data_IF_455320223959
#
_entry.id   IF_455320223959
#
_cell.length_a   1.000
_cell.length_b   1.000
_cell.length_c   1.000
_cell.angle_alpha   90.00
_cell.angle_beta   90.00
_cell.angle_gamma   90.00
#
_symmetry.space_group_name_H-M   'P 1'
#
loop_
_entity.id
_entity.type
_entity.pdbx_description
1 polymer ?
#
# COMPACT_ATOMS: atom_id res chain seq x y z
N UNK A 1 15.80 26.92 -90.23
CA UNK A 1 16.65 26.37 -88.90
C UNK A 1 18.30 25.42 -88.55
N UNK A 2 18.86 25.25 -88.80
CA UNK A 2 20.23 24.63 -89.08
C UNK A 2 19.51 23.27 -88.09
N UNK A 3 19.42 21.96 -88.48
CA UNK A 3 18.92 21.01 -88.40
C UNK A 3 19.72 20.45 -86.96
N UNK A 4 20.90 21.16 -86.33
CA UNK A 4 21.45 20.72 -85.26
C UNK A 4 20.43 21.12 -84.16
N UNK A 5 20.01 23.04 -84.19
CA UNK A 5 19.08 23.80 -83.75
C UNK A 5 17.30 22.48 -83.38
N UNK A 6 17.16 21.95 -84.10
CA UNK A 6 15.92 21.32 -84.40
C UNK A 6 16.08 19.98 -83.35
N UNK A 7 17.50 19.56 -83.64
CA UNK A 7 18.04 18.39 -82.88
C UNK A 7 17.81 18.47 -81.60
N UNK A 8 18.48 19.96 -80.74
CA UNK A 8 19.05 20.08 -79.62
C UNK A 8 17.67 20.68 -78.83
N UNK A 9 16.36 21.11 -79.78
CA UNK A 9 15.10 21.32 -79.17
C UNK A 9 14.13 19.72 -78.78
N UNK A 10 14.92 19.30 -79.75
CA UNK A 10 14.19 17.47 -79.42
C UNK A 10 14.65 17.26 -78.61
N UNK A 11 15.59 16.77 -77.91
CA UNK A 11 16.03 16.11 -76.90
C UNK A 11 16.10 16.86 -75.85
N UNK A 12 16.12 18.08 -76.03
CA UNK A 12 15.51 18.92 -74.71
C UNK A 12 13.94 18.70 -74.53
N UNK A 13 13.35 18.51 -75.19
CA UNK A 13 12.09 18.84 -74.64
C UNK A 13 11.90 16.85 -74.59
N UNK A 14 12.48 15.91 -74.99
CA UNK A 14 12.41 14.64 -74.51
C UNK A 14 13.30 14.41 -73.31
N UNK A 15 14.07 15.07 -72.78
CA UNK A 15 14.70 15.04 -71.93
C UNK A 15 14.03 15.69 -70.20
N UNK A 16 12.90 16.99 -70.59
CA UNK A 16 11.82 17.72 -70.03
C UNK A 16 10.76 16.24 -69.85
N UNK A 17 10.55 15.49 -70.77
CA UNK A 17 9.61 14.72 -70.81
C UNK A 17 9.92 13.73 -70.06
N UNK A 18 11.04 12.76 -69.53
CA UNK A 18 11.57 11.95 -68.84
C UNK A 18 12.01 12.26 -67.63
N UNK A 19 12.35 13.62 -67.25
CA UNK A 19 12.50 14.14 -66.18
C UNK A 19 11.23 14.26 -64.95
N UNK A 20 10.71 14.88 -65.70
CA UNK A 20 8.79 15.36 -65.65
C UNK A 20 7.99 13.98 -64.93
N UNK A 21 8.15 12.94 -66.13
CA UNK A 21 7.74 11.85 -65.58
C UNK A 21 8.06 10.73 -64.35
N UNK A 22 9.60 10.88 -64.42
CA UNK A 22 10.38 10.58 -63.40
C UNK A 22 10.05 11.24 -62.32
N UNK A 23 9.92 12.52 -61.98
CA UNK A 23 9.38 13.06 -60.65
C UNK A 23 7.98 12.87 -60.87
N UNK A 24 6.86 13.20 -61.25
CA UNK A 24 5.69 12.25 -61.08
C UNK A 24 5.58 11.19 -60.84
N UNK A 25 6.27 10.17 -61.02
CA UNK A 25 6.02 8.58 -60.65
C UNK A 25 6.85 8.89 -59.44
N UNK A 26 8.03 9.11 -59.00
CA UNK A 26 8.65 9.34 -57.59
C UNK A 26 7.72 10.17 -56.77
N UNK A 27 6.68 11.12 -57.13
CA UNK A 27 5.99 11.90 -56.50
C UNK A 27 4.40 11.45 -56.04
N UNK A 28 4.50 10.48 -56.93
CA UNK A 28 2.96 9.27 -57.24
C UNK A 28 3.59 8.20 -56.21
N UNK A 29 4.26 7.19 -55.99
CA UNK A 29 4.90 6.37 -55.17
C UNK A 29 5.55 6.79 -54.27
N UNK A 30 5.48 8.08 -53.57
CA UNK A 30 6.27 8.77 -52.76
C UNK A 30 4.70 9.06 -51.92
N UNK A 31 3.54 9.19 -52.49
CA UNK A 31 2.47 9.85 -51.94
C UNK A 31 1.85 8.35 -51.75
N UNK A 32 1.80 7.21 -52.45
CA UNK A 32 1.65 5.96 -52.02
C UNK A 32 1.62 5.31 -51.00
N UNK A 33 3.29 5.76 -51.05
CA UNK A 33 3.89 4.97 -49.33
C UNK A 33 3.49 6.01 -48.24
N UNK A 34 3.41 7.40 -48.44
CA UNK A 34 2.65 8.00 -47.37
C UNK A 34 1.32 8.49 -47.34
N UNK A 35 0.25 7.79 -48.03
CA UNK A 35 -0.91 8.05 -48.09
C UNK A 35 -1.05 6.11 -46.34
N UNK A 36 -0.93 6.72 -45.47
CA UNK A 36 -1.53 5.73 -44.02
C UNK A 36 -2.57 4.55 -44.96
N UNK A 37 -1.90 3.75 -45.29
CA UNK A 37 -2.57 2.46 -45.18
C UNK A 37 -4.26 2.94 -44.50
N UNK A 38 -5.37 2.81 -44.62
CA UNK A 38 -5.94 2.75 -43.43
C UNK A 38 -6.11 1.22 -43.27
N UNK A 39 -5.50 1.76 -42.23
CA UNK A 39 -5.17 0.96 -41.04
C UNK A 39 -6.31 -0.56 -40.88
N UNK A 40 -6.48 -1.72 -41.36
CA UNK A 40 -7.77 -2.20 -41.38
C UNK A 40 -8.02 -2.53 -40.26
N UNK A 41 -9.47 -2.08 -39.65
CA UNK A 41 -10.00 -2.08 -38.68
C UNK A 41 -9.39 -3.24 -37.26
N UNK A 42 -8.59 -2.87 -36.48
CA UNK A 42 -7.86 -4.46 -35.45
C UNK A 42 -6.18 -4.52 -36.12
N UNK A 43 -6.08 -3.86 -36.25
CA UNK A 43 -4.31 -3.52 -36.77
C UNK A 43 -3.83 -3.60 -35.10
N UNK A 44 -4.17 -2.65 -34.74
CA UNK A 44 -3.44 -1.54 -33.32
C UNK A 44 -4.88 -2.21 -32.31
N UNK A 45 -5.50 -3.18 -32.13
CA UNK A 45 -6.68 -3.96 -31.43
C UNK A 45 -7.68 -2.68 -31.83
N UNK A 46 -8.78 -3.23 -31.31
CA UNK A 46 -10.30 -2.63 -31.53
C UNK A 46 -10.80 -2.34 -30.02
N UNK A 47 -10.85 -1.18 -29.97
CA UNK A 47 -11.69 -0.86 -28.56
C UNK A 47 -13.25 -0.49 -28.95
N UNK A 48 -14.00 -0.82 -28.59
CA UNK A 48 -15.59 -0.33 -28.33
C UNK A 48 -16.19 -0.13 -26.72
N UNK A 49 -17.73 0.27 -26.84
CA UNK A 49 -18.64 -0.04 -25.59
C UNK A 49 -18.79 -1.74 -25.24
N UNK A 50 -18.33 -1.91 -24.55
CA UNK A 50 -19.53 -3.22 -24.38
C UNK A 50 -20.79 -3.41 -24.46
N UNK A 51 -21.32 -4.16 -24.96
CA UNK A 51 -22.41 -4.82 -25.71
C UNK A 51 -23.56 -5.10 -23.95
N UNK A 52 -24.74 -4.69 -23.75
CA UNK A 52 -25.37 -5.21 -22.75
C UNK A 52 -25.04 -6.82 -22.18
N UNK A 53 -25.17 -7.49 -23.41
CA UNK A 53 -24.49 -8.73 -22.77
C UNK A 53 -22.90 -9.38 -22.54
N UNK A 54 -22.49 -8.58 -22.67
CA UNK A 54 -21.09 -9.03 -22.40
C UNK A 54 -21.04 -8.30 -20.53
N UNK A 55 -21.92 -7.01 -20.80
CA UNK A 55 -21.84 -6.65 -19.37
C UNK A 55 -22.64 -7.60 -18.26
N UNK A 56 -23.44 -8.07 -19.00
CA UNK A 56 -24.11 -9.18 -17.66
C UNK A 56 -23.21 -10.18 -17.84
N UNK A 57 -22.91 -10.64 -18.50
CA UNK A 57 -21.66 -11.63 -18.48
C UNK A 57 -20.37 -12.11 -17.62
N UNK A 58 -19.62 -10.63 -17.75
CA UNK A 58 -18.72 -10.15 -16.71
C UNK A 58 -19.33 -9.99 -15.27
N UNK A 59 -20.48 -9.23 -15.13
CA UNK A 59 -20.65 -8.51 -13.76
C UNK A 59 -21.73 -9.15 -13.28
N UNK A 60 -21.60 -9.81 -11.92
CA UNK A 60 -22.66 -9.50 -10.80
C UNK A 60 -23.50 -8.68 -11.24
N UNK A 61 -24.75 -8.85 -11.26
CA UNK A 61 -26.04 -7.77 -11.14
C UNK A 61 -26.76 -8.38 -9.91
N UNK A 62 -26.12 -7.46 -8.52
CA UNK A 62 -26.96 -7.60 -7.39
C UNK A 62 -27.82 -6.09 -7.07
N UNK A 63 -28.80 -7.08 -6.74
CA UNK A 63 -30.16 -5.44 -6.20
C UNK A 63 -29.17 -4.82 -5.30
N UNK A 64 -29.30 -3.41 -5.22
CA UNK A 64 -28.45 -2.23 -4.60
C UNK A 64 -30.00 -1.82 -3.01
N UNK A 65 -29.89 -2.52 -2.19
CA UNK A 65 -30.42 -2.35 -1.09
C UNK A 65 -30.66 -1.97 0.80
N UNK A 66 -29.44 -0.77 0.34
CA UNK A 66 -29.08 -0.65 1.74
C UNK A 66 -29.58 -0.45 3.01
N UNK A 67 -30.97 -0.26 2.76
CA UNK A 67 -31.59 0.08 3.94
C UNK A 67 -32.31 -1.72 4.51
N UNK A 68 -32.20 -2.62 3.29
CA UNK A 68 -32.57 -3.77 4.14
C UNK A 68 -31.32 -4.78 4.19
N UNK A 69 -29.78 -4.26 3.73
CA UNK A 69 -29.11 -5.04 4.08
C UNK A 69 -28.01 -4.20 5.73
N UNK A 70 -28.95 -2.86 6.30
CA UNK A 70 -28.76 -2.68 7.13
C UNK A 70 -29.52 -3.16 8.50
N UNK A 71 -30.65 -3.91 7.90
CA UNK A 71 -31.25 -4.55 8.87
C UNK A 71 -30.97 -6.47 8.96
N UNK A 72 -30.10 -6.57 7.83
CA UNK A 72 -29.17 -7.99 7.77
C UNK A 72 -30.39 -8.56 6.17
N UNK A 73 -31.25 -8.26 6.08
CA UNK A 73 -32.10 -8.88 5.18
C UNK A 73 -31.49 -9.06 3.66
N UNK A 74 -31.50 -9.48 2.46
CA UNK A 74 -31.28 -9.65 1.39
C UNK A 74 -29.98 -9.15 1.68
N UNK A 75 -28.65 -9.96 1.98
CA UNK A 75 -27.41 -9.92 2.07
C UNK A 75 -26.54 -10.53 0.87
N UNK A 76 -26.03 -9.58 -0.06
CA UNK A 76 -25.42 -9.77 -0.90
C UNK A 76 -24.34 -10.83 -0.80
N UNK A 77 -24.18 -12.00 -1.72
CA UNK A 77 -23.67 -13.42 -0.90
C UNK A 77 -22.23 -13.19 -1.93
N UNK A 78 -21.86 -12.56 -2.86
CA UNK A 78 -20.69 -12.38 -3.58
C UNK A 78 -19.84 -11.22 -3.05
N UNK A 79 -18.92 -11.30 -2.89
CA UNK A 79 -17.41 -10.15 -2.65
C UNK A 79 -17.01 -9.75 -3.99
N UNK A 80 -16.66 -8.58 -3.76
CA UNK A 80 -16.21 -7.82 -4.83
C UNK A 80 -16.37 -6.24 -5.04
N UNK A 81 -16.07 -5.77 -6.28
CA UNK A 81 -15.94 -3.84 -6.46
C UNK A 81 -17.39 -3.81 -6.89
N UNK A 82 -17.99 -2.73 -6.49
CA UNK A 82 -19.03 -1.81 -7.36
C UNK A 82 -18.86 -1.02 -8.53
N UNK A 83 -18.88 -1.21 -9.80
CA UNK A 83 -18.66 -0.08 -10.91
C UNK A 83 -19.65 0.46 -11.44
N UNK A 84 -20.78 0.30 -11.13
CA UNK A 84 -22.10 0.68 -11.81
C UNK A 84 -23.06 0.30 -11.49
N UNK A 85 -24.29 0.98 -11.76
CA UNK A 85 -25.55 0.57 -11.56
C UNK A 85 -26.49 0.67 -12.72
N UNK A 86 -27.08 -0.02 -13.25
CA UNK A 86 -28.31 -0.23 -13.39
C UNK A 86 -29.91 -0.19 -13.23
N UNK A 87 -30.78 0.30 -13.80
CA UNK A 87 -32.06 0.59 -13.47
C UNK A 87 -32.96 1.93 -12.86
N UNK A 88 -34.02 1.81 -12.73
CA UNK A 88 -34.90 3.24 -12.14
C UNK A 88 -34.27 3.54 -10.45
N UNK A 89 -34.19 4.84 -10.55
CA UNK A 89 -33.99 5.23 -8.29
C UNK A 89 -34.27 4.16 -7.70
N UNK A 90 -35.82 3.82 -7.93
CA UNK A 90 -36.03 2.68 -6.81
C UNK A 90 -36.15 1.38 -6.86
N UNK A 91 -35.11 1.07 -7.73
CA UNK A 91 -34.89 -0.50 -7.93
C UNK A 91 -33.14 -0.18 -8.93
N UNK A 92 -32.45 0.24 -7.85
CA UNK A 92 -30.69 0.05 -8.89
C UNK A 92 -30.33 -1.01 -8.68
N UNK A 93 -29.80 -1.65 -9.41
CA UNK A 93 -29.28 -2.67 -9.89
C UNK A 93 -27.33 -3.06 -10.07
N UNK A 94 -27.07 -3.25 -8.61
CA UNK A 94 -25.17 -2.76 -8.83
C UNK A 94 -24.58 -3.91 -9.90
N UNK A 95 -23.78 -3.99 -10.24
CA UNK A 95 -22.59 -3.79 -11.53
C UNK A 95 -21.29 -4.47 -10.57
N UNK A 96 -21.63 -5.77 -10.23
CA UNK A 96 -20.25 -5.74 -9.07
C UNK A 96 -19.28 -6.77 -9.82
N UNK A 97 -18.37 -6.52 -10.08
CA UNK A 97 -16.73 -7.09 -10.08
C UNK A 97 -16.45 -8.40 -9.26
N UNK A 98 -16.38 -9.26 -9.35
CA UNK A 98 -15.75 -10.50 -8.63
C UNK A 98 -14.81 -11.29 -8.64
N UNK A 99 -14.15 -10.54 -9.93
CA UNK A 99 -13.17 -11.21 -9.82
C UNK A 99 -11.82 -10.28 -8.87
N UNK A 100 -10.78 -11.06 -8.49
CA UNK A 100 -9.42 -11.05 -7.48
C UNK A 100 -8.58 -9.27 -8.70
N UNK A 101 -9.31 -8.54 -8.58
CA UNK A 101 -8.46 -7.28 -9.43
C UNK A 101 -8.34 -6.27 -8.64
N UNK A 102 -7.37 -4.87 -8.99
CA UNK A 102 -7.16 -4.09 -8.55
C UNK A 102 -7.86 -2.90 -9.58
N UNK A 103 -8.34 -1.63 -8.99
CA UNK A 103 -9.00 -1.12 -9.77
C UNK A 103 -8.98 0.34 -9.06
N UNK A 104 -8.41 1.35 -10.14
CA UNK A 104 -8.05 2.72 -10.27
C UNK A 104 -8.83 3.67 -10.37
N UNK A 105 -9.15 4.78 -9.33
CA UNK A 105 -10.24 5.90 -9.83
C UNK A 105 -9.64 7.22 -10.16
N UNK A 106 -9.96 7.59 -11.28
CA UNK A 106 -8.95 9.12 -11.50
C UNK A 106 -10.06 10.54 -11.52
N UNK A 107 -10.61 11.29 -11.13
CA UNK A 107 -11.74 12.28 -10.85
C UNK A 107 -11.29 13.69 -10.42
N UNK A 108 -11.57 14.78 -10.85
CA UNK A 108 -11.21 15.60 -10.67
C UNK A 108 -12.11 16.36 -8.97
N UNK A 109 -11.30 16.86 -8.54
CA UNK A 109 -11.57 17.99 -7.57
C UNK A 109 -13.36 18.07 -7.49
N UNK A 110 -14.24 17.96 -6.43
CA UNK A 110 -16.21 17.72 -6.66
C UNK A 110 -16.75 16.88 -7.71
N UNK A 111 -16.02 15.63 -8.62
CA UNK A 111 -16.54 15.20 -9.57
C UNK A 111 -17.36 13.70 -8.57
N UNK A 112 -17.42 14.16 -7.59
CA UNK A 112 -18.48 13.01 -6.65
C UNK A 112 -17.52 11.81 -6.41
N UNK A 113 -16.38 11.55 -6.33
CA UNK A 113 -15.46 10.42 -6.29
C UNK A 113 -16.15 9.65 -4.98
N UNK A 114 -16.45 10.38 -4.35
CA UNK A 114 -16.47 10.01 -2.27
C UNK A 114 -17.99 9.54 -3.07
N UNK A 115 -18.75 9.93 -2.91
CA UNK A 115 -20.50 9.75 -3.18
C UNK A 115 -20.68 8.71 -4.35
N UNK A 116 -20.41 8.91 -5.72
CA UNK A 116 -20.78 7.89 -6.59
C UNK A 116 -19.97 6.62 -6.42
N UNK A 117 -18.33 6.39 -6.15
CA UNK A 117 -17.59 5.25 -5.87
C UNK A 117 -17.44 4.58 -4.58
N UNK A 118 -17.20 5.96 -3.71
CA UNK A 118 -16.16 5.06 -2.08
C UNK A 118 -17.71 4.50 -1.19
N UNK A 119 -18.92 5.63 -1.55
CA UNK A 119 -19.63 5.48 -0.18
C UNK A 119 -20.78 3.88 -1.03
N UNK A 120 -20.79 3.84 -2.01
CA UNK A 120 -21.41 2.28 -2.47
C UNK A 120 -20.66 1.27 -2.15
N UNK A 121 -19.10 1.48 -3.05
CA UNK A 121 -18.52 0.35 -2.45
C UNK A 121 -18.01 0.19 -0.67
N UNK A 122 -18.32 1.04 0.06
CA UNK A 122 -18.05 0.87 1.71
C UNK A 122 -19.38 0.26 1.88
N UNK A 123 -20.41 0.98 1.69
CA UNK A 123 -21.91 0.19 1.86
C UNK A 123 -21.87 -1.58 1.53
N UNK A 124 -21.21 -1.94 -0.03
CA UNK A 124 -21.59 -3.13 -0.38
C UNK A 124 -20.30 -4.09 0.11
N UNK A 125 -19.08 -3.46 0.72
CA UNK A 125 -17.98 -4.30 1.31
C UNK A 125 -18.51 -4.53 2.74
N UNK A 126 -19.14 -4.05 3.66
CA UNK A 126 -19.86 -3.83 4.48
C UNK A 126 -20.79 -5.09 4.33
N UNK A 127 -21.81 -5.05 3.30
CA UNK A 127 -22.99 -5.93 3.46
C UNK A 127 -22.28 -7.12 3.03
N UNK A 128 -22.19 -7.31 2.30
CA UNK A 128 -20.87 -8.38 1.33
C UNK A 128 -20.14 -9.24 2.28
N UNK A 129 -19.54 -8.40 3.62
CA UNK A 129 -18.80 -8.97 4.86
C UNK A 129 -17.55 -8.97 4.37
N UNK A 130 -16.44 -8.12 3.78
CA UNK A 130 -15.32 -7.73 3.20
C UNK A 130 -14.42 -6.97 4.43
N UNK A 131 -13.66 -6.98 4.81
CA UNK A 131 -13.01 -6.30 5.36
C UNK A 131 -12.16 -5.22 4.57
N UNK A 132 -12.63 -3.71 5.45
CA UNK A 132 -11.97 -2.97 4.81
C UNK A 132 -10.71 -1.90 5.63
N UNK A 133 -9.94 -1.33 5.18
CA UNK A 133 -9.09 -0.24 5.24
C UNK A 133 -9.06 1.10 4.35
N UNK A 134 -9.24 2.24 4.82
CA UNK A 134 -9.21 3.32 4.00
C UNK A 134 -8.86 4.54 4.65
N UNK A 135 -8.45 5.32 4.10
CA UNK A 135 -7.72 6.62 4.06
C UNK A 135 -8.89 7.91 4.06
N UNK A 136 -8.74 8.33 4.84
CA UNK A 136 -9.99 9.57 5.20
C UNK A 136 -9.62 11.07 5.33
N UNK A 137 -9.20 11.83 4.30
CA UNK A 137 -8.59 13.19 4.63
C UNK A 137 -9.21 14.29 5.18
N UNK A 138 -11.03 13.81 5.21
CA UNK A 138 -11.90 14.79 5.60
C UNK A 138 -12.38 13.95 7.06
N UNK A 139 -12.48 12.92 7.85
CA UNK A 139 -12.88 11.76 8.58
C UNK A 139 -14.63 12.16 8.39
N UNK A 140 -14.82 12.29 6.97
CA UNK A 140 -16.52 11.92 6.33
C UNK A 140 -17.03 10.43 6.55
N UNK A 141 -15.50 9.37 6.09
CA UNK A 141 -15.61 8.01 5.98
C UNK A 141 -15.87 7.44 7.12
N UNK A 142 -15.40 7.97 8.01
CA UNK A 142 -15.08 7.03 9.96
C UNK A 142 -16.67 7.90 10.22
N UNK A 143 -17.23 9.28 9.87
CA UNK A 143 -18.39 9.60 10.89
C UNK A 143 -20.02 9.17 10.05
N UNK A 144 -19.78 8.61 8.97
CA UNK A 144 -21.16 8.03 7.77
C UNK A 144 -20.95 7.01 8.07
N UNK A 145 -19.70 5.96 7.89
CA UNK A 145 -20.16 4.53 8.03
C UNK A 145 -19.44 3.84 9.36
N UNK A 146 -18.70 4.62 10.10
CA UNK A 146 -18.42 3.32 11.61
C UNK A 146 -19.14 3.17 11.96
N UNK A 147 -20.32 4.02 12.73
CA UNK A 147 -21.55 3.65 13.06
C UNK A 147 -22.57 2.53 12.51
N UNK A 148 -22.34 2.50 11.07
CA UNK A 148 -23.49 1.80 10.56
C UNK A 148 -22.90 0.70 10.33
N UNK A 149 -21.43 0.47 9.99
CA UNK A 149 -20.42 -0.41 10.08
C UNK A 149 -20.50 -1.36 11.66
N UNK A 150 -20.41 -1.25 12.46
CA UNK A 150 -20.45 -1.43 13.86
C UNK A 150 -21.87 -2.28 13.92
N UNK A 151 -23.13 -1.20 14.29
CA UNK A 151 -24.66 -1.49 14.77
C UNK A 151 -25.07 -2.48 13.84
N UNK A 152 -25.12 -2.22 12.27
CA UNK A 152 -25.71 -2.92 11.24
C UNK A 152 -25.68 -3.96 11.09
N UNK A 153 -23.84 -4.09 10.99
CA UNK A 153 -22.76 -5.14 9.81
C UNK A 153 -22.24 -5.98 11.37
N UNK A 154 -21.93 -5.59 12.49
CA UNK A 154 -21.26 -6.17 13.14
C UNK A 154 -20.10 -6.28 13.12
N UNK A 155 -19.32 -5.69 12.55
CA UNK A 155 -17.75 -4.95 12.14
C UNK A 155 -17.14 -4.42 13.64
N UNK A 156 -16.12 -5.28 13.91
CA UNK A 156 -14.97 -4.62 14.47
C UNK A 156 -14.50 -3.24 13.94
N UNK A 157 -14.51 -1.78 14.32
CA UNK A 157 -14.15 -0.81 13.81
C UNK A 157 -12.63 -0.52 15.02
N UNK A 158 -11.46 -0.14 14.18
CA UNK A 158 -10.57 0.65 14.30
C UNK A 158 -10.05 2.24 13.95
N UNK A 159 -10.19 3.25 14.02
CA UNK A 159 -9.83 4.11 14.00
C UNK A 159 -8.38 4.94 14.20
N UNK A 160 -7.53 4.74 13.51
CA UNK A 160 -6.19 5.67 13.42
C UNK A 160 -6.41 7.12 13.15
N UNK A 161 -6.78 7.92 13.83
CA UNK A 161 -6.87 9.25 14.06
C UNK A 161 -5.38 10.63 14.38
N UNK A 162 -5.00 10.09 13.25
CA UNK A 162 -3.71 11.21 13.11
C UNK A 162 -3.99 12.57 13.16
N UNK A 163 -4.85 13.25 12.87
CA UNK A 163 -5.55 14.68 13.13
C UNK A 163 -5.53 14.91 14.34
N UNK A 164 -6.13 14.08 15.79
CA UNK A 164 -6.91 14.34 16.83
C UNK A 164 -6.17 12.72 17.69
N UNK A 165 -4.80 12.63 17.93
CA UNK A 165 -3.80 11.31 18.29
C UNK A 165 -4.77 11.05 19.34
N UNK A 166 -5.48 11.90 20.49
CA UNK A 166 -5.76 11.46 21.81
C UNK A 166 -7.36 10.95 21.64
N UNK A 167 -7.90 10.80 20.61
CA UNK A 167 -9.33 10.41 20.03
C UNK A 167 -9.13 9.10 19.12
N UNK A 168 -7.77 8.56 18.83
CA UNK A 168 -7.19 7.15 18.15
C UNK A 168 -7.66 6.44 19.06
N UNK A 169 -7.64 5.06 18.76
CA UNK A 169 -7.80 3.61 19.21
C UNK A 169 -5.77 3.49 18.43
N UNK A 170 -5.94 2.67 19.98
CA UNK A 170 -4.00 2.57 19.98
C UNK A 170 -3.57 1.23 18.87
N UNK A 171 -2.18 1.90 18.32
CA UNK A 171 -1.44 0.86 17.52
C UNK A 171 -0.11 0.68 17.83
N UNK A 172 -0.35 -0.29 18.67
CA UNK A 172 1.41 -0.75 19.22
C UNK A 172 2.01 -1.78 17.51
N UNK A 173 2.81 -1.04 17.30
CA UNK A 173 3.77 -2.06 15.94
C UNK A 173 4.06 -2.99 16.42
N UNK A 174 4.72 -3.00 17.92
CA UNK A 174 4.55 -4.59 18.61
C UNK A 174 3.49 -5.94 18.57
N UNK A 175 2.66 -5.09 18.79
CA UNK A 175 1.22 -6.18 19.08
C UNK A 175 1.73 -7.42 18.73
N UNK A 176 1.75 -7.94 17.38
CA UNK A 176 1.82 -9.49 16.85
C UNK A 176 3.11 -9.59 17.75
N UNK A 177 4.13 -9.38 17.45
CA UNK A 177 5.60 -10.13 18.53
C UNK A 177 5.24 -9.67 19.77
N UNK A 178 4.62 -9.23 20.93
CA UNK A 178 4.09 -9.38 22.23
C UNK A 178 3.32 -10.72 22.42
N UNK A 179 2.06 -10.72 21.16
CA UNK A 179 1.21 -11.64 20.97
C UNK A 179 1.64 -13.22 21.32
N UNK A 180 2.46 -13.46 20.12
CA UNK A 180 3.54 -14.19 20.02
C UNK A 180 4.35 -14.88 20.88
N UNK A 181 4.89 -13.90 21.31
CA UNK A 181 5.99 -14.10 22.74
C UNK A 181 4.85 -14.69 23.98
N UNK A 182 3.96 -13.78 24.12
CA UNK A 182 3.25 -14.72 25.69
C UNK A 182 2.62 -15.48 25.15
N UNK A 183 2.37 -16.30 23.89
CA UNK A 183 2.09 -17.43 23.85
C UNK A 183 3.18 -18.58 23.94
N UNK A 184 4.45 -18.03 23.46
CA UNK A 184 5.62 -18.93 23.77
C UNK A 184 5.97 -19.22 25.53
N UNK A 185 5.66 -17.49 25.74
CA UNK A 185 6.08 -17.97 27.51
C UNK A 185 5.22 -18.83 27.75
N UNK A 186 3.94 -18.83 28.23
CA UNK A 186 3.14 -19.78 28.18
C UNK A 186 3.30 -21.05 28.07
N UNK A 187 4.05 -21.62 26.87
CA UNK A 187 3.91 -22.73 26.25
C UNK A 187 4.91 -22.85 25.96
N UNK A 188 6.72 -22.99 26.40
CA UNK A 188 7.86 -23.25 25.71
C UNK A 188 8.19 -24.07 25.11
N UNK A 189 7.33 -25.41 24.86
CA UNK A 189 6.99 -26.16 23.29
C UNK A 189 6.58 -26.02 22.15
N UNK A 190 5.94 -24.42 22.85
CA UNK A 190 5.06 -24.30 21.39
C UNK A 190 6.50 -23.70 20.43
N UNK A 191 7.14 -23.77 19.87
CA UNK A 191 7.79 -23.81 18.83
C UNK A 191 7.51 -22.52 17.73
N UNK A 192 6.61 -23.19 17.37
CA UNK A 192 5.58 -21.93 16.24
C UNK A 192 5.33 -20.36 16.37
N UNK A 193 5.01 -20.52 17.83
CA UNK A 193 4.48 -19.44 18.52
C UNK A 193 6.10 -18.52 18.69
N UNK A 194 6.88 -18.93 18.77
CA UNK A 194 8.27 -18.11 18.81
C UNK A 194 8.61 -17.88 17.29
N UNK A 195 8.58 -18.61 16.77
CA UNK A 195 8.88 -18.35 15.11
C UNK A 195 8.46 -17.55 14.49
N UNK A 196 6.82 -17.23 15.11
CA UNK A 196 6.09 -16.15 14.51
C UNK A 196 6.49 -14.76 14.99
N UNK A 197 6.93 -14.91 16.62
CA UNK A 197 7.45 -13.56 17.11
C UNK A 197 8.70 -13.23 16.36
N UNK A 198 10.07 -14.26 16.05
CA UNK A 198 11.03 -13.50 15.75
C UNK A 198 10.88 -12.93 14.18
N UNK A 199 9.49 -13.91 13.23
CA UNK A 199 8.81 -13.17 12.08
C UNK A 199 8.44 -11.71 12.52
N UNK A 200 7.64 -11.70 12.59
CA UNK A 200 7.17 -10.38 13.33
C UNK A 200 8.32 -9.39 13.34
N UNK A 201 9.07 -9.25 14.45
CA UNK A 201 10.41 -9.05 14.52
C UNK A 201 10.98 -8.40 13.60
N UNK A 202 11.48 -9.21 12.78
CA UNK A 202 12.28 -8.78 11.06
C UNK A 202 10.90 -8.00 10.03
N UNK A 203 9.88 -8.01 10.18
CA UNK A 203 9.06 -7.45 8.99
C UNK A 203 9.36 -6.15 9.70
N UNK A 204 9.40 -5.76 11.59
CA UNK A 204 9.22 -4.63 11.76
C UNK A 204 9.89 -3.99 11.74
N UNK A 205 11.31 -4.71 12.10
CA UNK A 205 12.42 -3.83 11.77
C UNK A 205 13.12 -3.39 10.30
N UNK A 206 12.72 -4.79 9.36
CA UNK A 206 12.87 -4.30 7.80
C UNK A 206 12.11 -2.83 7.63
N UNK A 207 10.93 -2.76 8.36
CA UNK A 207 10.28 -1.89 7.54
C UNK A 207 10.43 -0.48 8.28
N UNK A 208 11.25 -0.51 9.47
CA UNK A 208 11.39 1.27 9.40
C UNK A 208 12.57 1.38 9.43
N UNK A 209 13.84 0.15 8.99
CA UNK A 209 14.73 0.96 8.45
C UNK A 209 14.76 1.16 6.89
N UNK A 210 14.12 0.65 6.56
CA UNK A 210 13.71 1.10 5.19
C UNK A 210 12.51 1.98 4.84
N UNK A 211 12.20 2.74 5.89
CA UNK A 211 11.14 3.97 5.87
C UNK A 211 11.50 5.13 4.89
N UNK A 212 12.83 5.42 4.76
CA UNK A 212 13.66 6.23 4.03
C UNK A 212 13.97 6.00 2.57
N UNK A 213 13.50 5.11 1.75
CA UNK A 213 13.36 5.25 0.52
C UNK A 213 14.25 4.58 -0.30
N UNK A 214 14.73 3.38 -0.02
CA UNK A 214 15.42 2.23 -0.85
C UNK A 214 15.76 1.00 0.14
N UNK A 215 15.75 0.01 -0.88
CA UNK A 215 15.87 -1.30 -0.62
C UNK A 215 17.33 -1.26 -0.49
N UNK A 216 17.78 -2.12 0.74
CA UNK A 216 19.54 -2.28 0.77
C UNK A 216 20.47 -2.67 -0.12
N UNK A 217 19.74 -2.84 -1.46
CA UNK A 217 20.30 -2.48 -2.73
C UNK A 217 20.51 -1.22 -2.85
N UNK A 218 19.69 -0.25 -3.00
CA UNK A 218 20.46 1.05 -3.27
C UNK A 218 21.39 1.69 -2.32
N UNK A 219 21.66 1.49 -1.18
CA UNK A 219 22.75 2.05 -0.09
C UNK A 219 23.93 1.68 -0.28
N UNK A 220 24.47 0.38 -1.16
CA UNK A 220 25.83 0.89 -1.60
C UNK A 220 26.76 0.21 -0.70
N UNK A 221 27.25 1.23 -0.73
CA UNK A 221 28.53 0.93 0.77
C UNK A 221 27.94 0.65 2.13
N UNK A 222 27.07 1.35 2.04
CA UNK A 222 26.03 1.56 3.53
C UNK A 222 24.83 0.45 3.71
N UNK A 223 24.61 -0.43 2.64
CA UNK A 223 24.19 -1.45 3.03
C UNK A 223 24.22 -2.06 4.03
N UNK A 224 25.98 -2.57 4.66
CA UNK A 224 26.07 -3.43 5.99
C UNK A 224 25.52 -2.44 6.87
N UNK A 225 25.56 -0.96 7.29
CA UNK A 225 24.84 -0.45 8.38
C UNK A 225 23.78 -0.38 8.58
N UNK A 226 22.77 -0.46 7.34
CA UNK A 226 21.58 -1.02 7.08
C UNK A 226 20.83 -2.21 7.94
N UNK A 227 21.73 -3.20 7.38
CA UNK A 227 21.63 -4.53 7.75
C UNK A 227 21.97 -4.91 9.20
N UNK A 228 23.00 -4.57 9.47
CA UNK A 228 23.20 -4.34 11.27
C UNK A 228 21.99 -3.57 11.82
N UNK A 229 21.65 -2.55 11.59
CA UNK A 229 20.49 -2.05 12.39
C UNK A 229 19.43 -2.95 12.38
N UNK A 230 19.15 -3.12 11.40
CA UNK A 230 17.77 -4.18 11.10
C UNK A 230 17.69 -5.76 12.58
N UNK A 231 19.38 -5.99 11.90
CA UNK A 231 19.75 -6.74 13.52
C UNK A 231 19.61 -6.67 15.07
N UNK A 232 20.11 -5.32 15.09
CA UNK A 232 20.06 -4.78 16.17
C UNK A 232 18.45 -4.70 16.68
N UNK A 233 17.64 -4.07 15.89
CA UNK A 233 16.34 -3.69 15.94
C UNK A 233 15.59 -4.76 16.61
N UNK A 234 15.62 -5.78 15.17
CA UNK A 234 15.01 -7.33 15.64
C UNK A 234 15.59 -8.05 17.17
N UNK A 235 16.60 -7.74 17.48
CA UNK A 235 17.22 -8.22 18.83
C UNK A 235 16.21 -7.16 19.76
N UNK A 236 16.20 -6.19 19.87
CA UNK A 236 15.78 -5.12 20.91
C UNK A 236 14.35 -5.38 20.53
N UNK A 237 13.72 -5.73 19.91
CA UNK A 237 11.87 -6.10 19.54
C UNK A 237 12.22 -7.04 20.55
N UNK A 238 12.51 -8.34 19.95
CA UNK A 238 12.65 -9.54 21.06
C UNK A 238 12.90 -9.64 22.69
N UNK A 239 14.13 -8.75 22.90
CA UNK A 239 13.79 -8.32 24.44
C UNK A 239 12.85 -7.80 24.77
N UNK A 240 12.82 -6.58 24.25
CA UNK A 240 11.34 -5.75 24.95
C UNK A 240 10.26 -6.58 25.11
N UNK A 241 9.53 -8.03 23.84
CA UNK A 241 8.47 -8.76 24.33
C UNK A 241 8.98 -9.70 25.26
N UNK A 242 10.22 -10.23 25.11
CA UNK A 242 10.25 -11.36 26.45
C UNK A 242 10.88 -10.84 27.81
N UNK A 243 11.14 -9.72 27.99
CA UNK A 243 11.67 -9.59 29.14
C UNK A 243 10.88 -8.08 29.99
N UNK A 244 9.76 -7.02 29.51
CA UNK A 244 9.69 -6.04 29.73
C UNK A 244 8.23 -7.06 30.03
N UNK A 245 8.16 -6.09 31.86
CA UNK A 245 7.11 -6.40 32.66
C UNK A 245 5.69 -6.20 31.53
N UNK A 246 4.40 -7.34 32.10
CA UNK A 246 3.10 -6.86 31.89
C UNK A 246 2.30 -6.46 32.66
N UNK A 247 2.58 -6.54 34.04
CA UNK A 247 1.83 -6.27 35.27
C UNK A 247 3.04 -5.68 36.05
N UNK A 248 2.14 -4.07 36.90
CA UNK A 248 2.75 -3.47 37.29
C UNK A 248 2.99 -4.07 38.78
N UNK A 249 3.26 -3.32 39.80
CA UNK A 249 3.97 -3.47 41.31
C UNK A 249 2.99 -4.35 42.17
N UNK A 250 1.77 -3.77 41.61
CA UNK A 250 0.21 -3.66 42.20
C UNK A 250 -0.54 -5.48 41.56
N UNK A 251 0.14 -5.22 40.72
CA UNK A 251 -0.47 -6.81 39.51
C UNK A 251 -1.44 -6.06 38.44
N UNK A 252 -1.46 -5.06 38.24
CA UNK A 252 -2.36 -4.44 37.25
C UNK A 252 -1.80 -4.46 35.77
N UNK A 253 -2.51 -5.09 35.09
CA UNK A 253 -2.22 -5.27 33.61
C UNK A 253 -1.59 -3.77 32.97
N UNK A 254 -0.51 -3.77 32.65
CA UNK A 254 0.45 -2.73 32.08
C UNK A 254 1.23 -2.86 30.71
N UNK A 255 0.99 -2.03 29.44
CA UNK A 255 1.93 -2.37 28.66
C UNK A 255 2.43 -1.83 28.40
N UNK A 256 3.81 -2.27 28.42
CA UNK A 256 5.22 -1.74 28.22
C UNK A 256 5.94 -1.40 27.36
N UNK A 257 5.61 -2.73 26.48
CA UNK A 257 6.30 -3.53 25.16
C UNK A 257 5.87 -2.55 23.83
N UNK A 258 6.34 -1.48 23.12
CA UNK A 258 6.37 -0.48 22.81
C UNK A 258 7.07 0.10 21.97
N UNK A 259 7.36 0.35 20.57
CA UNK A 259 8.22 1.62 20.52
C UNK A 259 8.60 2.33 20.90
N UNK A 260 8.24 3.43 21.63
CA UNK A 260 8.93 3.59 22.91
C UNK A 260 9.86 3.42 23.97
N UNK A 261 9.65 2.23 24.07
CA UNK A 261 10.50 1.21 25.24
C UNK A 261 11.47 1.04 24.25
N UNK A 262 11.07 0.66 23.38
CA UNK A 262 12.53 0.23 22.38
C UNK A 262 13.53 1.46 22.23
N UNK A 263 13.36 2.49 21.95
CA UNK A 263 14.01 3.96 21.88
C UNK A 263 14.64 4.38 23.32
N UNK A 264 14.35 4.06 24.72
CA UNK A 264 14.82 3.83 25.93
C UNK A 264 15.91 2.51 25.78
N UNK A 265 15.31 1.91 25.91
CA UNK A 265 15.76 0.85 26.00
C UNK A 265 17.69 0.47 25.01
N UNK A 266 17.45 1.06 23.51
CA UNK A 266 18.51 1.28 22.93
C UNK A 266 19.18 2.47 23.37
N UNK A 267 19.20 3.55 24.08
CA UNK A 267 19.47 4.44 24.35
C UNK A 267 20.41 4.09 25.69
N UNK A 268 19.49 3.75 26.46
CA UNK A 268 20.42 2.86 27.86
C UNK A 268 21.54 1.60 27.18
N UNK A 269 20.69 0.44 26.70
CA UNK A 269 21.78 -0.41 26.72
C UNK A 269 23.19 -0.15 25.97
N UNK A 270 22.83 0.69 25.30
CA UNK A 270 23.88 1.08 24.31
C UNK A 270 25.01 2.03 24.64
N UNK A 271 24.32 2.53 26.09
CA UNK A 271 25.60 3.37 26.81
C UNK A 271 27.13 3.09 27.31
N UNK A 272 28.01 3.07 27.23
CA UNK A 272 29.19 2.41 27.79
C UNK A 272 28.95 2.13 29.24
N UNK A 273 29.26 0.68 29.32
CA UNK A 273 29.62 -0.07 30.53
C UNK A 273 30.33 0.52 31.31
N UNK A 274 30.64 -0.45 33.06
CA UNK A 274 31.29 0.01 33.75
C UNK A 274 33.01 -0.84 33.00
N UNK A 275 32.41 -2.37 32.51
CA UNK A 275 33.77 -2.93 31.56
C UNK A 275 34.11 -2.27 30.32
N UNK A 276 35.61 -1.48 30.17
CA UNK A 276 36.24 -0.78 29.13
C UNK A 276 36.20 -1.88 27.54
N UNK A 277 35.65 -1.23 26.69
CA UNK A 277 35.46 -1.80 25.12
C UNK A 277 34.38 -2.48 25.39
N UNK A 278 33.36 -2.59 26.32
CA UNK A 278 32.11 -3.14 26.37
C UNK A 278 30.66 -2.30 26.67
N UNK A 279 29.76 -1.96 25.85
CA UNK A 279 28.42 -1.33 26.47
C UNK A 279 27.65 -2.12 27.16
N UNK A 280 26.64 -1.89 27.58
CA UNK A 280 25.56 -2.40 28.43
C UNK A 280 24.67 -3.83 27.61
N UNK A 281 24.77 -3.43 26.68
CA UNK A 281 23.67 -4.53 25.44
C UNK A 281 24.75 -5.45 25.75
N UNK A 282 25.89 -5.59 25.16
CA UNK A 282 27.11 -6.60 25.48
C UNK A 282 26.98 -7.29 26.64
N UNK A 283 26.71 -6.27 27.87
CA UNK A 283 27.12 -7.65 28.99
C UNK A 283 25.47 -8.17 29.37
N UNK A 284 24.74 -7.29 28.71
CA UNK A 284 23.10 -8.19 28.71
C UNK A 284 23.23 -9.38 28.03
N UNK A 285 23.66 -9.35 26.50
CA UNK A 285 23.78 -10.87 25.65
C UNK A 285 24.61 -11.97 26.30
N UNK A 286 25.39 -11.36 26.74
CA UNK A 286 26.47 -12.21 27.56
C UNK A 286 25.99 -13.19 28.34
N UNK A 287 24.55 -12.56 29.51
CA UNK A 287 23.42 -13.16 30.26
C UNK A 287 22.56 -14.20 29.82
N UNK A 288 22.50 -13.79 28.31
CA UNK A 288 21.98 -14.90 27.21
C UNK A 288 22.36 -15.69 27.45
N UNK A 289 21.24 -17.01 27.28
CA UNK A 289 21.68 -18.60 26.85
C UNK A 289 22.48 -18.30 25.51
N UNK A 290 23.25 -19.24 24.57
CA UNK A 290 24.27 -18.98 23.80
C UNK A 290 23.36 -19.29 22.74
N UNK A 291 22.55 -20.04 22.78
CA UNK A 291 21.35 -20.26 21.51
C UNK A 291 20.24 -19.06 21.41
N UNK A 292 20.03 -18.31 22.06
CA UNK A 292 18.91 -16.93 22.44
C UNK A 292 19.34 -16.13 21.09
N UNK A 293 17.89 -16.02 20.21
CA UNK A 293 18.45 -15.36 19.17
C UNK A 293 18.24 -14.06 19.24
N UNK A 294 18.35 -13.23 19.64
CA UNK A 294 18.69 -11.60 20.35
C UNK A 294 20.23 -11.63 20.13
N UNK A 295 21.38 -12.42 20.59
CA UNK A 295 22.46 -13.03 20.30
C UNK A 295 23.03 -13.22 18.80
N UNK A 296 21.91 -13.80 17.93
CA UNK A 296 22.02 -14.23 16.78
C UNK A 296 21.81 -12.77 15.71
N UNK A 297 20.89 -12.08 15.57
CA UNK A 297 20.76 -10.90 15.40
C UNK A 297 21.28 -9.74 15.88
N UNK A 298 21.76 -9.41 16.79
CA UNK A 298 23.09 -8.90 17.20
C UNK A 298 24.08 -8.49 16.63
N UNK A 299 24.32 -10.25 16.62
CA UNK A 299 25.92 -10.82 16.18
C UNK A 299 26.18 -9.70 15.19
N UNK A 300 25.95 -9.04 14.29
CA UNK A 300 26.20 -8.34 13.07
C UNK A 300 27.42 -6.79 13.54
N UNK A 301 26.49 -6.14 14.37
CA UNK A 301 26.31 -5.51 14.43
C UNK A 301 27.21 -5.17 16.15
N UNK A 302 26.88 -6.54 16.86
CA UNK A 302 28.25 -5.86 17.91
C UNK A 302 29.68 -6.67 17.51
N UNK A 303 29.75 -7.27 16.69
CA UNK A 303 31.09 -7.72 16.00
C UNK A 303 32.01 -6.77 15.44
N UNK A 304 31.43 -5.33 14.83
CA UNK A 304 32.35 -4.92 14.22
C UNK A 304 33.22 -3.68 15.12
N UNK A 305 33.95 -2.72 14.59
CA UNK A 305 34.45 -1.75 15.19
C UNK A 305 33.85 -0.57 15.46
N UNK A 306 34.00 -0.19 17.04
CA UNK A 306 33.50 0.85 17.63
C UNK A 306 33.03 1.83 16.91
N UNK A 307 33.83 2.27 15.34
CA UNK A 307 33.39 3.65 15.17
C UNK A 307 32.16 2.91 13.75
N UNK A 308 32.14 2.23 13.68
CA UNK A 308 30.76 1.16 12.77
C UNK A 308 29.79 0.96 13.16
N UNK A 309 30.29 0.33 15.05
CA UNK A 309 29.00 0.44 15.58
C UNK A 309 28.27 1.43 16.09
N UNK A 310 28.96 2.65 15.95
CA UNK A 310 28.51 4.18 16.27
C UNK A 310 27.29 4.06 15.28
N UNK A 311 27.91 3.75 14.39
CA UNK A 311 27.07 4.27 12.70
C UNK A 311 25.79 3.59 12.49
N UNK A 312 26.00 1.87 13.23
CA UNK A 312 24.86 1.53 13.33
C UNK A 312 23.45 2.25 14.45
N UNK A 313 24.03 2.28 15.61
CA UNK A 313 23.70 3.04 16.39
C UNK A 313 22.66 4.47 16.30
N UNK A 314 23.35 5.27 15.46
CA UNK A 314 23.14 6.11 15.42
C UNK A 314 21.85 6.16 14.01
N UNK A 315 21.76 5.13 13.23
CA UNK A 315 20.96 4.65 11.88
C UNK A 315 19.83 4.19 13.09
N UNK A 316 19.63 3.59 13.88
CA UNK A 316 18.78 3.01 14.73
C UNK A 316 18.12 3.91 15.44
N UNK A 317 18.99 4.86 16.19
CA UNK A 317 18.18 5.85 17.08
C UNK A 317 17.31 7.46 16.19
N UNK A 318 18.50 7.11 14.84
CA UNK A 318 17.45 8.30 13.89
C UNK A 318 16.07 7.87 13.24
N UNK A 319 16.19 6.53 13.13
CA UNK A 319 14.67 5.86 12.87
C UNK A 319 14.16 6.22 13.78
N UNK A 320 14.49 5.44 15.09
CA UNK A 320 13.37 5.88 16.50
C UNK A 320 12.80 7.26 16.69
N UNK A 321 13.94 8.20 16.84
CA UNK A 321 13.27 9.26 17.10
C UNK A 321 12.01 10.14 16.50
N UNK A 322 11.86 9.34 15.65
CA UNK A 322 9.87 9.92 14.34
C UNK A 322 9.21 9.65 15.43
N UNK A 323 9.36 8.74 16.06
CA UNK A 323 8.16 8.01 16.89
C UNK A 323 8.40 8.90 18.62
N UNK A 324 8.93 9.54 19.00
CA UNK A 324 9.23 10.93 20.17
C UNK A 324 8.34 12.00 20.11
N UNK A 325 7.23 11.78 19.42
CA UNK A 325 6.08 12.96 19.55
C UNK A 325 5.09 12.37 21.04
N UNK A 326 4.38 13.46 21.71
CA UNK A 326 4.10 12.89 22.61
C UNK A 326 2.22 12.87 21.96
N UNK A 327 2.14 13.19 21.16
CA UNK A 327 0.73 13.06 20.74
C UNK A 327 0.77 11.77 19.92
N UNK A 328 1.65 11.30 19.37
CA UNK A 328 2.04 9.81 18.63
C UNK A 328 2.26 8.91 19.59
N UNK A 329 2.65 8.90 20.62
CA UNK A 329 2.69 8.28 21.97
C UNK A 329 0.85 7.61 22.17
N UNK A 330 0.33 8.70 22.13
CA UNK A 330 -0.82 8.13 22.65
C UNK A 330 -1.62 6.92 21.34
N UNK A 331 -1.04 6.65 20.50
CA UNK A 331 -1.17 6.01 19.44
C UNK A 331 -0.52 4.68 19.80
N UNK A 332 0.99 5.22 19.72
CA UNK A 332 1.83 3.48 19.57
C UNK A 332 2.05 2.92 20.90
N UNK A 333 1.53 3.34 22.16
CA UNK A 333 2.10 2.98 23.75
C UNK A 333 0.66 2.20 24.11
N UNK A 334 -0.01 2.21 23.17
CA UNK A 334 -1.83 1.36 23.61
C UNK A 334 -1.86 0.35 22.78
N UNK A 335 -2.26 -1.33 23.04
CA UNK A 335 -2.83 -2.24 22.16
C UNK A 335 -3.30 -1.73 21.15
N UNK A 336 -2.85 -2.58 20.04
CA UNK A 336 -3.79 -2.68 18.58
C UNK A 336 -5.28 -3.29 18.63
N UNK A 337 -6.16 -2.49 18.68
CA UNK A 337 -7.21 -2.60 18.94
C UNK A 337 -8.14 -3.80 17.49
N UNK A 338 -7.50 -3.73 15.92
CA UNK A 338 -7.19 -4.77 15.15
C UNK A 338 -5.77 -5.04 14.62
N UNK A 339 -5.16 -5.92 14.84
CA UNK A 339 -4.22 -6.68 14.50
C UNK A 339 -4.43 -7.10 12.85
N UNK A 340 -3.26 -7.48 12.35
CA UNK A 340 -3.59 -8.23 10.37
C UNK A 340 -4.12 -9.24 10.66
N UNK A 341 -3.84 -10.07 11.57
CA UNK A 341 -4.93 -11.36 11.72
C UNK A 341 -6.56 -11.66 12.00
N UNK A 342 -6.33 -10.77 12.82
CA UNK A 342 -8.11 -10.32 13.03
C UNK A 342 -8.88 -9.28 11.66
N UNK A 343 -7.80 -8.42 11.02
CA UNK A 343 -8.32 -7.84 10.17
C UNK A 343 -8.61 -8.85 8.96
N UNK A 344 -7.60 -10.03 8.89
CA UNK A 344 -7.99 -11.01 7.49
C UNK A 344 -8.81 -12.23 7.71
N UNK A 345 -9.46 -12.13 8.90
CA UNK A 345 -10.14 -13.33 9.54
C UNK A 345 -11.40 -12.94 10.23
N UNK A 346 -11.68 -11.96 10.56
CA UNK A 346 -12.78 -11.39 11.03
C UNK A 346 -13.21 -10.26 10.28
N UNK A 347 -14.74 -9.12 10.10
CA UNK A 347 -15.29 -8.58 9.83
C UNK A 347 -14.67 -7.01 10.44
N UNK A 348 -14.00 -6.34 9.78
CA UNK A 348 -13.31 -5.24 10.31
C UNK A 348 -13.31 -4.32 9.42
N UNK A 349 -12.93 -3.10 9.99
CA UNK A 349 -13.02 -1.89 9.01
C UNK A 349 -12.28 -1.09 9.88
N UNK A 350 -10.98 -0.45 9.26
CA UNK A 350 -9.70 0.56 9.66
C UNK A 350 -9.84 1.71 8.96
N UNK A 351 -10.12 2.81 9.60
CA UNK A 351 -10.40 3.85 9.25
C UNK A 351 -8.92 4.87 9.55
N UNK A 352 -8.33 5.56 8.60
CA UNK A 352 -6.98 6.24 8.80
C UNK A 352 -7.71 7.84 8.94
N UNK A 353 -7.60 8.28 9.90
CA UNK A 353 -7.93 10.08 9.49
C UNK A 353 -7.10 10.34 9.28
N UNK A 354 -6.20 11.47 8.63
CA UNK A 354 -5.20 12.27 8.03
C UNK A 354 -5.35 13.72 8.16
N UNK A 355 -4.11 14.34 8.74
CA UNK A 355 -4.23 15.50 8.97
C UNK A 355 -4.26 15.98 7.84
N UNK A 356 -5.48 17.23 7.11
CA UNK A 356 -5.18 18.05 5.67
C UNK A 356 -4.12 19.21 5.83
N UNK A 357 -3.21 19.58 6.91
CA UNK A 357 -2.76 20.67 7.23
C UNK A 357 -1.24 20.32 7.62
N UNK A 358 -1.14 19.20 8.55
CA UNK A 358 0.11 18.88 9.00
C UNK A 358 0.78 18.01 8.85
N UNK A 359 1.93 17.69 7.81
CA UNK A 359 2.16 16.51 6.87
C UNK A 359 3.25 15.68 7.97
N UNK A 360 3.57 16.59 8.96
CA UNK A 360 5.08 15.84 9.48
C UNK A 360 4.33 14.26 10.48
N UNK A 361 3.25 14.26 10.46
CA UNK A 361 2.60 13.01 11.04
C UNK A 361 2.64 11.88 9.69
N UNK A 362 2.48 12.06 8.51
CA UNK A 362 2.12 11.70 7.27
C UNK A 362 3.15 10.40 7.09
N UNK A 363 4.46 10.51 7.50
CA UNK A 363 5.58 9.14 7.56
C UNK A 363 4.76 7.93 8.48
N UNK A 364 3.87 8.17 9.57
CA UNK A 364 3.10 7.30 10.60
C UNK A 364 2.34 6.67 9.36
N UNK A 365 1.43 7.14 8.47
CA UNK A 365 0.76 6.50 7.69
C UNK A 365 1.36 5.63 6.76
N UNK A 366 2.24 5.73 5.84
CA UNK A 366 2.68 5.14 5.37
C UNK A 366 3.44 3.86 5.83
N UNK A 367 4.86 4.15 7.41
CA UNK A 367 4.76 2.96 8.23
C UNK A 367 3.64 1.83 8.34
N UNK A 368 2.59 2.47 9.05
CA UNK A 368 1.27 1.81 9.39
C UNK A 368 1.07 0.85 8.41
N UNK A 369 0.90 1.34 7.06
CA UNK A 369 0.32 0.62 5.44
C UNK A 369 1.20 -0.45 5.45
N UNK A 370 2.54 -0.15 5.67
CA UNK A 370 3.47 -1.11 4.99
C UNK A 370 3.68 -2.39 5.51
N UNK A 371 3.79 -2.20 7.30
CA UNK A 371 3.89 -2.58 8.16
C UNK A 371 2.62 -3.85 7.91
N UNK A 372 1.60 -3.11 8.13
CA UNK A 372 0.06 -4.02 8.05
C UNK A 372 0.14 -4.84 6.85
N UNK A 373 0.60 -4.47 5.61
CA UNK A 373 0.65 -5.43 4.10
C UNK A 373 1.32 -6.24 4.78
N UNK A 374 3.02 -6.46 4.70
CA UNK A 374 3.30 -7.09 5.29
C UNK A 374 3.22 -8.24 6.27
N UNK A 375 2.33 -7.98 7.08
CA UNK A 375 1.69 -8.61 8.30
C UNK A 375 0.44 -9.22 7.60
N UNK A 376 -0.02 -8.52 6.73
CA UNK A 376 -1.87 -9.14 5.79
C UNK A 376 -0.79 -10.47 4.60
N UNK A 377 -0.06 -10.54 4.09
CA UNK A 377 0.67 -11.42 3.38
C UNK A 377 1.45 -12.48 4.44
N UNK A 378 1.96 -12.44 5.31
CA UNK A 378 2.22 -13.35 6.20
C UNK A 378 1.07 -14.70 6.62
N UNK A 379 -0.31 -13.59 6.84
CA UNK A 379 -1.36 -13.99 7.01
C UNK A 379 -2.07 -14.96 5.43
N UNK A 380 -1.91 -14.51 4.74
CA UNK A 380 -2.00 -15.21 3.40
C UNK A 380 -0.96 -16.66 3.13
N UNK A 381 -0.04 -16.26 3.26
CA UNK A 381 0.77 -17.44 3.03
C UNK A 381 0.63 -18.23 4.37
N UNK A 382 0.30 -18.21 5.36
CA UNK A 382 -0.50 -19.15 6.54
C UNK A 382 -1.41 -19.55 6.08
N UNK A 383 -2.61 -19.67 5.40
CA UNK A 383 -3.39 -19.62 4.69
C UNK A 383 -3.21 -20.32 3.43
N UNK A 384 -2.31 -20.78 2.97
CA UNK A 384 -2.21 -21.46 1.75
C UNK A 384 -2.20 -20.65 0.68
N UNK A 385 -1.48 -19.23 0.49
CA UNK A 385 -1.03 -18.49 -0.27
C UNK A 385 -2.58 -17.83 -0.57
N UNK A 386 -3.32 -17.40 -0.21
CA UNK A 386 -4.70 -16.34 -0.20
C UNK A 386 -5.19 -16.60 1.46
N UNK A 387 -6.38 -15.34 1.93
CA UNK A 387 -6.86 -14.97 2.21
C UNK A 387 -7.84 -15.40 2.52
N UNK A 388 -8.84 -15.70 3.68
CA UNK A 388 -10.04 -16.66 3.68
C UNK A 388 -11.01 -15.39 3.22
N UNK A 389 -10.97 -14.52 4.36
CA UNK A 389 -11.46 -13.01 3.66
C UNK A 389 -10.89 -12.07 2.69
N UNK A 390 -11.95 -11.31 2.06
CA UNK A 390 -11.93 -10.35 1.06
C UNK A 390 -11.16 -9.30 1.69
N UNK A 391 -10.08 -8.57 1.23
CA UNK A 391 -9.73 -7.20 2.15
C UNK A 391 -10.01 -6.32 1.03
N UNK A 392 -10.18 -4.83 0.93
CA UNK A 392 -10.07 -4.26 0.36
C UNK A 392 -9.23 -2.82 0.48
N UNK A 393 -8.66 -2.16 0.42
CA UNK A 393 -8.16 -1.43 0.94
C UNK A 393 -8.49 0.10 -0.22
N UNK A 394 -9.26 0.94 0.35
CA UNK A 394 -9.57 2.58 -0.17
C UNK A 394 -8.87 3.57 0.01
N UNK A 395 -7.53 3.05 -0.94
CA UNK A 395 -6.89 4.53 -0.72
C UNK A 395 -7.63 6.02 -1.20
N UNK A 396 -8.63 6.39 -0.57
CA UNK A 396 -8.69 7.84 -0.91
C UNK A 396 -7.64 9.41 -1.00
N UNK A 397 -7.18 9.83 -2.05
CA UNK A 397 -7.10 11.19 -1.89
C UNK A 397 -5.52 10.38 -1.81
N UNK A 398 -5.08 9.22 -2.75
CA UNK A 398 -3.80 8.93 -2.45
C UNK A 398 -2.68 9.83 -2.90
N UNK A 399 -3.04 10.67 -3.96
CA UNK A 399 -2.06 11.88 -4.09
C UNK A 399 -1.67 12.42 -3.19
N UNK A 400 -2.25 12.94 -2.19
CA UNK A 400 -1.63 13.60 -0.88
C UNK A 400 -1.14 12.95 -0.01
N UNK A 401 -1.16 12.15 0.68
CA UNK A 401 -0.56 10.92 0.86
C UNK A 401 0.44 10.41 0.89
N UNK A 402 1.76 10.58 1.93
CA UNK A 402 2.96 10.17 1.49
C UNK A 402 3.06 9.32 0.50
N UNK A 403 4.18 9.02 -0.08
CA UNK A 403 4.55 8.26 -0.98
C UNK A 403 4.58 6.78 0.23
N UNK A 404 3.46 5.72 -0.42
CA UNK A 404 3.55 4.28 0.46
C UNK A 404 4.63 3.58 -0.20
N UNK A 405 6.16 2.93 0.40
CA UNK A 405 7.08 2.73 -0.14
C UNK A 405 6.42 1.13 -0.61
N UNK A 406 7.24 0.81 -1.75
CA UNK A 406 7.18 -0.30 -2.28
C UNK A 406 5.41 -0.68 -2.76
N UNK A 407 4.96 0.30 -2.90
CA UNK A 407 3.44 0.05 -3.51
C UNK A 407 3.52 -0.83 -5.00
N UNK A 408 3.98 0.05 -5.82
CA UNK A 408 3.86 -1.19 -6.89
C UNK A 408 4.53 -2.63 -6.76
N UNK A 409 4.87 -2.68 -5.98
CA UNK A 409 5.33 -4.39 -5.32
C UNK A 409 4.02 -5.18 -4.37
N UNK A 410 3.22 -3.95 -3.97
CA UNK A 410 2.15 -4.68 -2.97
C UNK A 410 1.06 -4.92 -4.58
N UNK A 411 0.74 -4.08 -5.81
CA UNK A 411 -0.47 -4.34 -6.61
C UNK A 411 0.13 -5.59 -7.37
N UNK A 412 1.80 -5.68 -7.99
CA UNK A 412 1.89 -7.17 -8.09
C UNK A 412 1.79 -8.52 -7.23
N UNK A 413 1.99 -8.17 -6.08
CA UNK A 413 2.01 -9.42 -4.98
C UNK A 413 0.34 -9.80 -4.49
N UNK A 414 0.20 -8.43 -4.16
CA UNK A 414 -1.58 -8.59 -3.12
C UNK A 414 -2.97 -9.10 -4.06
N UNK A 415 -3.05 -9.11 -5.32
CA UNK A 415 -3.98 -9.53 -6.01
C UNK A 415 -4.03 -10.74 -5.86
N UNK A 416 -3.58 -11.89 -6.04
CA UNK A 416 -3.58 -13.69 -5.85
C UNK A 416 -3.86 -13.93 -4.47
N UNK A 417 -3.98 -13.11 -3.80
CA UNK A 417 -4.10 -13.56 -2.33
C UNK A 417 -5.51 -12.84 -1.66
N UNK A 418 -5.86 -12.29 -2.43
CA UNK A 418 -7.68 -11.88 -1.98
C UNK A 418 -7.32 -10.22 -1.31
N UNK A 419 -6.54 -9.29 -1.59
CA UNK A 419 -6.32 -7.97 -1.18
C UNK A 419 -6.42 -7.20 -2.17
N UNK A 420 -7.52 -6.32 -2.41
CA UNK A 420 -7.63 -5.50 -3.45
C UNK A 420 -7.03 -4.02 -3.30
N UNK A 421 -6.06 -3.50 -3.94
CA UNK A 421 -6.31 -2.07 -3.97
C UNK A 421 -7.09 -1.25 -4.55
N UNK A 422 -7.82 0.15 -4.33
CA UNK A 422 -8.49 0.80 -5.10
C UNK A 422 -7.68 2.19 -4.48
N UNK A 423 -6.84 2.62 -5.09
CA UNK A 423 -6.09 4.11 -5.18
C UNK A 423 -7.27 5.05 -5.86
N UNK A 424 -7.38 6.12 -5.16
CA UNK A 424 -8.19 7.38 -5.62
C UNK A 424 -7.31 8.82 -5.71
N UNK A 425 -7.36 9.24 -7.15
CA UNK A 425 -6.10 10.12 -7.37
C UNK A 425 -6.95 11.42 -7.78
N UNK A 426 -6.79 12.39 -8.03
CA UNK A 426 -7.44 13.79 -8.79
C UNK A 426 -6.20 13.67 -9.96
N UNK A 427 -5.07 13.67 -9.93
CA UNK A 427 -4.57 13.69 -11.45
C UNK A 427 -3.15 11.92 -11.47
N UNK A 428 -3.51 11.14 -12.20
CA UNK A 428 -1.95 10.63 -12.32
C UNK A 428 -0.85 11.66 -12.61
N UNK A 429 -0.31 12.35 -13.37
CA UNK A 429 0.76 13.14 -14.10
C UNK A 429 0.94 13.72 -12.47
N UNK A 430 0.30 14.68 -12.27
CA UNK A 430 0.38 15.78 -10.88
C UNK A 430 0.55 15.18 -9.71
N UNK A 431 -0.31 13.71 -9.33
CA UNK A 431 -0.14 13.06 -8.02
C UNK A 431 0.65 12.00 -7.85
N UNK A 432 0.13 11.03 -9.10
CA UNK A 432 0.96 9.38 -8.59
C UNK A 432 2.32 9.81 -9.26
N UNK A 433 2.76 10.52 -10.29
CA UNK A 433 4.03 10.50 -10.99
C UNK A 433 4.41 11.33 -10.13
N UNK A 434 4.22 12.50 -9.41
CA UNK A 434 5.15 12.70 -8.46
C UNK A 434 5.49 12.13 -7.30
N UNK A 435 4.81 11.02 -6.87
CA UNK A 435 5.30 10.63 -5.30
C UNK A 435 5.55 9.16 -6.09
N UNK A 436 5.65 8.51 -7.04
CA UNK A 436 6.00 7.07 -7.64
C UNK A 436 7.04 7.11 -8.51
N UNK A 437 7.07 8.24 -9.39
CA UNK A 437 8.00 8.31 -10.34
C UNK A 437 7.02 7.84 -11.52
N UNK A 438 7.32 8.14 -12.64
CA UNK A 438 6.91 7.62 -14.02
C UNK A 438 6.95 5.94 -13.79
N UNK A 439 7.78 5.31 -13.80
CA UNK A 439 7.86 4.10 -13.69
C UNK A 439 7.08 3.17 -13.13
N UNK A 440 6.85 3.72 -11.62
CA UNK A 440 6.64 3.49 -10.44
C UNK A 440 4.80 3.70 -10.96
N UNK A 441 4.27 4.81 -11.25
CA UNK A 441 3.30 5.15 -11.74
C UNK A 441 2.79 4.70 -12.57
N UNK A 442 3.30 3.87 -13.66
CA UNK A 442 2.96 2.91 -15.03
C UNK A 442 2.51 2.03 -14.48
N UNK A 443 3.54 1.05 -13.85
CA UNK A 443 3.11 -0.13 -12.98
C UNK A 443 1.92 -0.44 -12.15
N UNK A 444 1.48 0.96 -11.46
CA UNK A 444 -0.09 0.89 -10.48
C UNK A 444 -0.86 1.01 -11.88
N UNK A 445 -1.07 1.55 -12.69
CA UNK A 445 -1.69 2.12 -13.65
C UNK A 445 -1.84 0.77 -14.28
N UNK A 446 -1.46 -0.11 -14.95
CA UNK A 446 -1.23 -1.32 -15.78
C UNK A 446 -1.79 -2.64 -15.01
N UNK A 447 -1.54 -2.45 -13.85
CA UNK A 447 -1.88 -3.66 -12.46
C UNK A 447 -3.34 -3.26 -12.37
N UNK A 448 -3.73 -1.85 -12.21
CA UNK A 448 -4.77 -1.79 -12.22
C UNK A 448 -6.05 -2.21 -13.67
N UNK A 449 -6.44 -3.14 -13.37
CA UNK A 449 -7.30 -4.02 -14.57
C UNK A 449 -8.57 -3.34 -14.81
N UNK A 450 -9.03 -2.25 -13.69
CA UNK A 450 -10.19 -1.30 -14.09
C UNK A 450 -10.12 -0.38 -13.82
N UNK A 451 -10.12 0.86 -14.78
CA UNK A 451 -9.51 2.72 -14.28
C UNK A 451 -11.15 2.95 -14.75
N UNK A 452 -11.59 3.68 -13.47
CA UNK A 452 -12.82 4.44 -13.83
C UNK A 452 -11.77 5.69 -13.71
N UNK A 453 -12.36 6.30 -15.01
CA UNK A 453 -11.95 7.68 -15.30
C UNK A 453 -12.94 8.86 -15.76
N UNK A 454 -12.88 9.48 -14.77
CA UNK A 454 -14.06 11.26 -15.27
C UNK A 454 -13.40 11.76 -16.62
N UNK A 455 -14.79 12.10 -18.23
CA UNK A 455 -14.02 11.95 -19.11
C UNK A 455 -13.21 13.68 -18.70
N UNK A 456 -12.36 13.71 -19.10
CA UNK A 456 -11.90 15.51 -18.63
C UNK A 456 -12.70 15.97 -19.91
N UNK A 457 -13.50 17.15 -19.26
CA UNK A 457 -14.26 18.32 -19.84
C UNK A 457 -13.09 19.24 -20.60
N UNK A 458 -12.80 18.30 -21.99
CA UNK A 458 -12.07 19.49 -22.69
C UNK A 458 -13.09 20.74 -23.11
N UNK A 459 -12.58 22.05 -22.11
CA UNK A 459 -12.72 23.09 -22.39
C UNK A 459 -12.82 23.28 -23.91
N UNK A 460 -13.39 23.14 -24.63
CA UNK A 460 -13.47 23.79 -26.37
C UNK A 460 -13.23 25.49 -25.50
N UNK A 461 -12.22 25.65 -25.34
CA UNK A 461 -11.50 27.11 -25.68
C UNK A 461 -11.64 27.42 -27.19
N UNK A 462 -12.67 27.75 -27.84
CA UNK A 462 -12.77 28.74 -29.00
C UNK A 462 -12.30 29.81 -28.73
#
# INVERSE_FOLDING_TARGET
MPTQVITLIVVGAIMFLVIGGLAFLSHYYTLDGIKSKTVGDGQHGTARWATKQEIRQTYAHVPFEPELWRKGEHLPEKQGLVLGCEGPKDHVTALVDTDDIHAMVTAASGAGKTAFFLYPNIEYALASGMSFLCTDTKGDLFRNYAGIAKDCYGYQIAVLDLRNPTRSDGNNLLHLINKYMDIYKADPKNLAAKAKAEKYSKILAKTLINTSGGDSAQYGQNAFFYDSAEGLLTAMFLLVAEYLPTEDANGNPIEKRHIVSVFKLVQELLAPSRVKGKNQFQLLLEKLPPNHKARWFAGSALNTAEQAMASVISTVLSRLNAFLDSEMEQILCFDTAIDAEKFCNEKSAIFIVLPEEDQTKYFMVSLILQNLYREILTVADENGGRLKNRVVFFADELGTCPPIQSLELMFSASRSRGLMLVPIVQSITGQLQKNYGKEGSEIIVDLSLIHISEPTRHSLIS
#
